data_IF_862887358065
#
_entry.id   IF_862887358065
#
_cell.length_a   1.000
_cell.length_b   1.000
_cell.length_c   1.000
_cell.angle_alpha   90.00
_cell.angle_beta   90.00
_cell.angle_gamma   90.00
#
_symmetry.space_group_name_H-M   'P 1'
#
loop_
_entity.id
_entity.type
_entity.pdbx_description
1 polymer ?
#
# COMPACT_ATOMS: atom_id res chain seq x y z
N UNK A 1 -13.50 -35.40 10.96
CA UNK A 1 -12.64 -34.37 11.28
C UNK A 1 -12.52 -33.46 10.11
N UNK A 2 -12.84 -32.29 9.92
CA UNK A 2 -12.73 -31.40 8.23
C UNK A 2 -10.83 -31.69 8.15
N UNK A 3 -10.83 -31.87 6.78
CA UNK A 3 -9.47 -31.89 6.81
C UNK A 3 -8.34 -30.60 6.67
N UNK A 4 -7.88 -30.14 7.40
CA UNK A 4 -7.83 -28.28 7.44
C UNK A 4 -7.10 -28.15 6.30
N UNK A 5 -7.41 -27.66 5.51
CA UNK A 5 -7.00 -26.99 3.83
C UNK A 5 -5.44 -26.21 4.08
N UNK A 6 -4.83 -26.23 3.53
CA UNK A 6 -3.60 -25.70 3.31
C UNK A 6 -4.07 -23.86 2.75
N UNK A 7 -3.40 -23.12 4.08
CA UNK A 7 -2.97 -21.70 4.08
C UNK A 7 -2.20 -21.54 2.66
N UNK A 8 -2.93 -19.92 1.84
CA UNK A 8 -2.09 -19.31 0.85
C UNK A 8 -2.43 -17.60 0.94
N UNK A 9 -1.03 -17.31 1.30
CA UNK A 9 -0.80 -14.94 1.61
C UNK A 9 -0.21 -15.00 0.18
N UNK A 10 -1.34 -14.21 -0.62
CA UNK A 10 -0.70 -13.21 -1.36
C UNK A 10 -0.61 -12.08 -1.27
N UNK A 11 0.03 -11.19 -1.90
CA UNK A 11 -0.22 -9.74 -1.97
C UNK A 11 0.36 -9.00 -3.00
N UNK A 12 -0.53 -7.52 -3.35
CA UNK A 12 0.31 -6.67 -4.40
C UNK A 12 1.24 -5.64 -3.93
N UNK A 13 1.86 -5.06 -4.17
CA UNK A 13 2.47 -3.49 -3.47
C UNK A 13 1.47 -3.03 -3.40
N UNK A 14 0.96 -2.15 -2.31
CA UNK A 14 0.07 -1.05 -2.42
C UNK A 14 0.47 -0.03 -3.18
N UNK A 15 -0.56 0.72 -3.80
CA UNK A 15 -0.48 1.66 -4.44
C UNK A 15 -0.61 3.09 -4.24
N UNK A 16 0.44 3.94 -4.89
CA UNK A 16 0.31 4.89 -4.28
C UNK A 16 -0.64 6.06 -5.09
N UNK A 17 -1.74 6.85 -4.38
CA UNK A 17 -2.71 7.53 -5.15
C UNK A 17 -2.26 8.95 -5.28
N UNK A 18 -1.04 8.82 -5.91
CA UNK A 18 -0.53 10.20 -6.26
C UNK A 18 -1.14 10.57 -7.74
N UNK A 19 -1.92 9.76 -8.52
CA UNK A 19 -2.46 10.13 -9.50
C UNK A 19 -3.34 8.95 -9.96
N UNK A 20 -4.30 8.90 -11.20
CA UNK A 20 -4.77 7.61 -11.84
C UNK A 20 -3.84 6.38 -11.92
N UNK A 21 -3.93 5.52 -11.87
CA UNK A 21 -3.38 4.20 -11.59
C UNK A 21 -3.42 3.71 -13.36
N UNK A 22 -2.20 3.49 -13.67
CA UNK A 22 -1.91 3.08 -15.23
C UNK A 22 -2.02 1.73 -15.56
N UNK A 23 -1.93 0.81 -16.83
CA UNK A 23 -2.32 -0.40 -17.35
C UNK A 23 -1.00 -1.64 -16.28
N UNK A 24 0.04 -0.50 -15.96
CA UNK A 24 1.22 -1.20 -15.28
C UNK A 24 0.51 -1.73 -13.65
N UNK A 25 -0.04 -0.81 -13.15
CA UNK A 25 -0.66 -1.35 -12.04
C UNK A 25 -1.51 -2.34 -11.78
N UNK A 26 -2.84 -2.43 -13.18
CA UNK A 26 -3.73 -3.54 -13.47
C UNK A 26 -3.14 -4.98 -13.96
N UNK A 27 -1.99 -4.72 -14.44
CA UNK A 27 -0.72 -5.96 -14.91
C UNK A 27 -0.48 -6.71 -13.35
N UNK A 28 -0.29 -6.36 -12.22
CA UNK A 28 -0.17 -6.58 -10.82
C UNK A 28 -0.77 -6.89 -10.72
N UNK A 29 -2.29 -6.15 -10.15
CA UNK A 29 -3.43 -6.50 -9.39
C UNK A 29 -4.13 -8.35 -10.28
N UNK A 30 -3.71 -8.06 -11.51
CA UNK A 30 -4.82 -9.54 -12.55
C UNK A 30 -3.87 -10.17 -12.30
N UNK A 31 -2.60 -10.39 -12.39
CA UNK A 31 -1.67 -11.62 -12.41
C UNK A 31 -1.80 -12.09 -10.64
N UNK A 32 -1.67 -11.21 -9.66
CA UNK A 32 -1.88 -11.56 -8.18
C UNK A 32 -3.50 -12.24 -7.79
N UNK A 33 -4.96 -11.92 -9.11
CA UNK A 33 -6.04 -12.60 -8.64
C UNK A 33 -6.57 -13.74 -9.31
N UNK A 34 -5.42 -13.74 -10.70
CA UNK A 34 -5.32 -15.02 -11.33
C UNK A 34 -4.64 -16.15 -10.58
N UNK A 35 -3.63 -16.20 -9.77
CA UNK A 35 -2.98 -16.62 -8.89
C UNK A 35 -3.91 -17.41 -7.58
N UNK A 36 -4.45 -16.27 -7.09
CA UNK A 36 -5.10 -16.27 -5.97
C UNK A 36 -6.34 -17.40 -6.15
N UNK A 37 -6.83 -17.08 -7.59
CA UNK A 37 -8.07 -18.17 -8.28
C UNK A 37 -7.57 -19.51 -8.23
N UNK A 38 -6.70 -19.49 -9.10
CA UNK A 38 -5.50 -20.71 -8.88
C UNK A 38 -5.78 -21.37 -8.10
N UNK A 39 -5.12 -21.19 -6.69
CA UNK A 39 -4.91 -21.45 -5.38
C UNK A 39 -6.24 -21.87 -4.79
N UNK A 40 -6.98 -21.07 -4.92
CA UNK A 40 -8.78 -21.40 -4.66
C UNK A 40 -9.61 -22.30 -5.50
N UNK A 41 -8.73 -22.89 -6.53
CA UNK A 41 -9.53 -23.60 -7.32
C UNK A 41 -8.75 -25.19 -6.95
N UNK A 42 -7.37 -25.05 -6.55
CA UNK A 42 -6.65 -25.95 -6.00
C UNK A 42 -6.41 -26.46 -4.36
N UNK A 43 -7.64 -25.88 -3.96
CA UNK A 43 -8.42 -26.86 -2.92
C UNK A 43 -7.57 -25.48 -1.26
N UNK A 44 -6.80 -25.02 -1.62
CA UNK A 44 -5.81 -23.89 -0.45
C UNK A 44 -7.21 -22.89 0.22
N UNK A 45 -6.97 -22.54 1.18
CA UNK A 45 -7.69 -21.49 1.91
C UNK A 45 -6.68 -20.04 1.50
N UNK A 46 -7.37 -19.46 1.01
CA UNK A 46 -6.38 -18.12 -0.07
C UNK A 46 -6.88 -16.56 0.88
N UNK A 47 -5.75 -16.02 1.30
CA UNK A 47 -6.12 -14.11 1.55
C UNK A 47 -5.53 -13.83 0.77
N UNK A 48 -6.08 -12.94 -0.06
CA UNK A 48 -5.53 -12.00 -0.97
C UNK A 48 -5.51 -10.85 -0.77
N UNK A 49 -4.28 -9.73 -0.12
CA UNK A 49 -4.68 -8.69 0.32
C UNK A 49 -3.92 -7.79 -1.18
N UNK A 50 -4.58 -6.13 -1.29
CA UNK A 50 -4.11 -5.22 -1.92
C UNK A 50 -4.51 -4.38 -1.10
N UNK A 51 -4.07 -2.94 -1.71
CA UNK A 51 -4.54 -1.57 -1.29
C UNK A 51 -3.79 -0.42 -1.71
N UNK A 52 -3.66 0.60 -0.40
CA UNK A 52 -3.04 1.88 -1.31
C UNK A 52 -2.33 2.62 -0.04
N UNK A 53 -1.16 3.05 -0.68
CA UNK A 53 -0.43 3.87 0.00
C UNK A 53 -0.46 5.30 0.32
N UNK A 54 -0.88 6.02 1.26
CA UNK A 54 -1.66 7.37 1.39
C UNK A 54 -0.82 8.29 1.95
N UNK A 55 0.57 7.59 2.32
CA UNK A 55 1.38 9.10 2.92
C UNK A 55 2.43 9.58 1.86
N UNK A 56 2.87 11.16 2.55
CA UNK A 56 3.83 11.30 1.83
C UNK A 56 3.88 12.75 1.50
N UNK A 57 5.20 13.55 1.16
CA UNK A 57 4.88 14.77 0.52
C UNK A 57 4.00 15.50 -0.58
N UNK A 58 4.18 14.07 -1.70
CA UNK A 58 3.19 14.26 -3.21
C UNK A 58 1.66 14.60 -2.76
N UNK A 59 1.16 13.39 -1.81
CA UNK A 59 -0.32 13.18 -1.41
C UNK A 59 -0.35 14.67 -0.60
N UNK A 60 0.34 15.52 0.05
CA UNK A 60 0.29 16.80 0.45
C UNK A 60 -0.06 17.71 -0.24
N UNK A 61 1.17 18.11 -1.72
CA UNK A 61 1.26 18.78 -2.33
C UNK A 61 -0.16 19.01 -3.71
N UNK A 62 -0.21 17.60 -3.71
CA UNK A 62 -1.64 17.48 -4.56
C UNK A 62 -2.92 17.72 -3.90
N UNK A 63 -2.87 17.32 -2.53
CA UNK A 63 -4.49 17.93 -2.25
C UNK A 63 -4.43 19.63 -2.16
N UNK A 64 -3.23 19.93 -1.83
CA UNK A 64 -3.21 21.79 -1.71
C UNK A 64 -3.45 22.21 -3.05
N UNK A 65 -2.92 21.84 -4.13
CA UNK A 65 -2.90 22.40 -5.48
C UNK A 65 -3.99 21.85 -5.53
N UNK A 66 -5.37 20.89 -5.37
CA UNK A 66 -6.86 20.76 -5.39
C UNK A 66 -7.33 21.96 -4.72
N UNK A 67 -7.01 22.36 -3.49
CA UNK A 67 -7.74 22.83 -2.30
C UNK A 67 -8.57 22.19 -1.43
N UNK A 68 -7.95 20.78 -1.44
CA UNK A 68 -8.30 19.32 -0.39
C UNK A 68 -7.99 19.50 0.51
N UNK A 69 -8.41 18.90 1.66
CA UNK A 69 -7.80 18.18 2.69
C UNK A 69 -7.23 17.07 2.22
N UNK A 70 -6.14 16.58 2.73
CA UNK A 70 -5.19 14.93 2.58
C UNK A 70 -6.06 14.12 2.40
N UNK A 71 -6.64 13.93 3.63
CA UNK A 71 -7.73 12.60 3.88
C UNK A 71 -8.90 12.67 2.92
N UNK A 72 -9.50 14.29 2.57
CA UNK A 72 -10.43 13.93 1.57
C UNK A 72 -10.13 13.44 0.35
N UNK A 73 -8.33 13.98 -0.22
CA UNK A 73 -7.98 13.42 -1.41
C UNK A 73 -7.83 12.09 -1.61
N UNK A 74 -6.98 11.23 -0.67
CA UNK A 74 -6.82 9.97 -0.85
C UNK A 74 -8.16 9.28 -0.57
N UNK A 75 -9.30 9.48 -0.09
CA UNK A 75 -10.47 9.25 0.12
C UNK A 75 -10.83 9.15 -1.30
N UNK A 76 -10.96 10.19 -2.13
CA UNK A 76 -11.47 10.08 -3.21
C UNK A 76 -10.82 9.32 -4.04
N UNK A 77 -9.67 8.99 -4.10
CA UNK A 77 -8.44 8.49 -4.88
C UNK A 77 -8.90 6.77 -4.81
N UNK A 78 -8.95 6.25 -3.40
CA UNK A 78 -9.32 4.64 -3.26
C UNK A 78 -10.59 4.79 -3.54
N UNK A 79 -11.30 5.44 -3.00
CA UNK A 79 -12.38 5.02 -4.20
C UNK A 79 -12.64 4.94 -5.35
N UNK A 80 -11.89 5.41 -6.50
CA UNK A 80 -11.71 5.60 -7.74
C UNK A 80 -10.83 4.51 -7.54
N UNK A 81 -9.81 3.64 -7.07
CA UNK A 81 -8.82 2.44 -7.29
C UNK A 81 -9.72 1.32 -6.93
N UNK A 82 -11.19 0.95 -6.16
CA UNK A 82 -11.94 -0.21 -5.30
C UNK A 82 -13.38 0.17 -6.49
N UNK A 83 -13.60 1.03 -6.81
CA UNK A 83 -14.16 1.16 -8.32
C UNK A 83 -13.35 0.24 -9.93
N UNK A 84 -12.09 0.31 -9.91
CA UNK A 84 -11.57 -0.02 -11.22
C UNK A 84 -11.20 -1.36 -10.94
N UNK A 85 -10.74 -2.14 -9.84
CA UNK A 85 -11.07 -3.47 -9.02
C UNK A 85 -12.29 -3.93 -9.06
N UNK A 86 -13.24 -3.45 -8.86
CA UNK A 86 -14.50 -3.81 -8.80
C UNK A 86 -15.17 -4.14 -10.59
N UNK A 87 -14.30 -3.08 -11.64
CA UNK A 87 -14.86 -3.60 -13.01
C UNK A 87 -13.93 -4.78 -13.33
N UNK A 88 -12.88 -4.82 -12.67
CA UNK A 88 -12.17 -5.94 -13.16
C UNK A 88 -12.24 -7.55 -12.34
N UNK A 89 -12.96 -7.05 -11.44
CA UNK A 89 -13.58 -8.75 -10.62
C UNK A 89 -12.43 -8.89 -9.84
N UNK A 90 -11.49 -7.85 -9.55
CA UNK A 90 -10.61 -8.19 -8.64
C UNK A 90 -11.09 -9.16 -7.60
N UNK A 91 -10.74 -10.12 -6.79
CA UNK A 91 -11.18 -11.26 -5.78
C UNK A 91 -10.57 -11.11 -4.92
N UNK A 92 -10.00 -9.86 -4.26
CA UNK A 92 -9.35 -9.55 -3.40
C UNK A 92 -10.15 -9.65 -1.89
N UNK A 93 -9.46 -10.75 -0.68
CA UNK A 93 -10.37 -10.35 0.33
C UNK A 93 -10.25 -9.34 1.41
N UNK A 94 -9.44 -8.54 1.11
CA UNK A 94 -9.12 -7.17 1.50
C UNK A 94 -8.80 -6.26 1.26
N UNK A 95 -9.10 -4.83 1.33
CA UNK A 95 -8.30 -3.84 0.85
C UNK A 95 -8.16 -2.83 1.73
N UNK A 96 -6.41 -3.07 2.08
CA UNK A 96 -5.47 -2.31 3.23
C UNK A 96 -5.48 -0.72 2.86
N UNK A 97 -5.92 0.65 3.79
CA UNK A 97 -5.32 1.74 3.48
C UNK A 97 -4.30 1.88 4.59
N UNK A 98 -3.18 2.72 4.07
CA UNK A 98 -2.30 3.36 5.18
C UNK A 98 -2.66 4.05 6.33
N UNK A 99 -3.85 5.16 5.92
CA UNK A 99 -4.59 5.47 6.71
C UNK A 99 -5.76 5.43 7.35
N UNK A 100 -5.55 3.69 7.56
CA UNK A 100 -7.10 2.81 8.31
C UNK A 100 -6.75 3.17 10.31
N UNK A 101 -7.28 3.24 10.98
CA UNK A 101 -6.92 3.21 11.97
C UNK A 101 -6.37 2.25 12.43
N UNK A 102 -6.74 1.37 12.70
CA UNK A 102 -6.70 -0.17 12.93
C UNK A 102 -4.80 -0.28 12.26
N UNK A 103 -4.86 -0.04 11.01
CA UNK A 103 -2.93 0.02 10.82
C UNK A 103 -2.28 0.69 10.75
N UNK A 104 -2.74 2.16 11.14
CA UNK A 104 -1.87 3.28 12.25
C UNK A 104 -1.44 2.59 13.76
N UNK A 105 -2.36 2.23 14.29
CA UNK A 105 -2.12 1.75 15.65
C UNK A 105 -1.26 0.57 15.67
N UNK A 106 -1.49 -0.72 14.82
CA UNK A 106 -0.51 -1.34 14.59
C UNK A 106 0.73 -1.28 14.33
N UNK A 107 0.95 -0.23 13.19
CA UNK A 107 2.69 0.86 13.17
C UNK A 107 3.07 1.14 14.42
N UNK A 108 2.27 2.00 15.33
CA UNK A 108 2.86 2.82 16.02
C UNK A 108 3.63 1.56 17.81
N UNK A 109 2.18 0.70 17.51
CA UNK A 109 2.75 -0.26 18.45
C UNK A 109 4.18 -1.37 18.27
N UNK A 110 4.16 -1.74 16.73
CA UNK A 110 5.32 -2.09 16.35
C UNK A 110 6.56 -1.08 16.38
N UNK A 111 6.33 0.41 16.06
CA UNK A 111 7.65 1.17 15.78
C UNK A 111 8.08 1.05 17.52
N UNK A 112 6.95 0.68 18.42
CA UNK A 112 7.51 2.04 19.69
C UNK A 112 7.99 0.00 20.73
N UNK A 113 7.33 -0.55 20.18
CA UNK A 113 8.52 -1.88 20.09
C UNK A 113 9.98 -1.93 19.90
N UNK A 114 10.34 -1.43 18.60
CA UNK A 114 11.34 -1.32 18.38
C UNK A 114 12.34 -0.01 18.63
N UNK A 115 11.79 0.67 19.32
CA UNK A 115 12.12 2.09 20.09
C UNK A 115 12.60 1.22 21.54
N UNK A 116 11.80 0.76 22.19
CA UNK A 116 11.95 -0.01 23.39
C UNK A 116 13.27 -0.90 23.46
N UNK A 117 13.80 -1.64 22.18
CA UNK A 117 14.32 -2.85 22.02
C UNK A 117 16.02 -2.18 21.84
N UNK A 118 15.66 -0.78 21.51
CA UNK A 118 17.23 0.32 20.69
C UNK A 118 17.55 -0.28 19.57
N UNK A 119 16.61 -0.71 18.84
CA UNK A 119 16.61 -0.72 17.72
C UNK A 119 16.51 0.65 16.73
N UNK A 120 15.59 1.21 17.10
CA UNK A 120 15.40 2.54 16.91
C UNK A 120 15.71 3.69 17.90
N UNK A 121 16.77 4.72 17.24
CA UNK A 121 17.17 5.54 17.92
C UNK A 121 16.82 6.70 16.64
N UNK A 122 16.73 7.81 17.11
CA UNK A 122 16.93 9.35 16.80
C UNK A 122 18.22 9.63 16.29
N UNK A 123 18.47 9.64 15.25
CA UNK A 123 19.74 10.17 14.07
C UNK A 123 19.85 11.71 13.48
N UNK A 124 20.52 12.04 12.96
CA UNK A 124 20.59 13.44 12.53
C UNK A 124 21.45 13.04 11.00
N UNK A 125 20.90 12.89 9.61
CA UNK A 125 20.97 12.70 8.32
C UNK A 125 21.42 14.26 7.35
N UNK A 126 22.18 14.35 6.72
CA UNK A 126 22.57 16.20 5.71
C UNK A 126 23.04 15.58 4.83
N UNK A 127 22.20 15.60 3.53
CA UNK A 127 22.28 15.18 2.30
C UNK A 127 21.09 16.30 1.57
N UNK A 128 21.69 16.61 0.33
CA UNK A 128 21.17 16.69 -1.06
C UNK A 128 19.87 15.68 -1.08
N UNK A 129 18.49 16.70 -1.22
CA UNK A 129 17.54 15.66 -1.26
C UNK A 129 16.44 16.47 -2.10
N UNK A 130 16.57 15.07 -3.12
CA UNK A 130 15.24 15.34 -4.21
C UNK A 130 14.17 15.41 -3.89
N UNK A 131 13.06 16.41 -4.28
CA UNK A 131 11.34 16.37 -4.10
C UNK A 131 11.37 15.30 -4.48
N UNK A 132 11.21 15.52 -6.06
CA UNK A 132 10.68 14.52 -7.10
C UNK A 132 10.84 13.38 -6.96
N UNK A 133 11.73 12.58 -6.33
CA UNK A 133 12.68 11.77 -6.40
C UNK A 133 12.15 10.84 -4.95
N UNK A 134 11.82 11.88 -3.96
CA UNK A 134 11.95 11.67 -2.51
C UNK A 134 12.59 10.61 -1.98
N UNK A 135 13.89 11.09 -2.67
CA UNK A 135 15.02 10.73 -1.72
C UNK A 135 16.08 11.20 -1.68
N UNK A 136 17.16 11.13 -1.07
CA UNK A 136 18.68 11.57 -0.70
C UNK A 136 19.59 11.46 -1.88
N UNK A 137 19.97 12.28 -2.28
CA UNK A 137 21.21 12.08 -3.61
C UNK A 137 22.41 11.51 -3.11
N UNK A 138 22.83 10.39 -3.44
CA UNK A 138 24.06 10.20 -3.28
C UNK A 138 25.26 10.81 -4.30
N UNK A 139 26.31 11.68 -3.30
CA UNK A 139 27.28 11.79 -4.33
C UNK A 139 27.62 11.49 -5.27
N UNK A 140 27.83 10.13 -5.56
CA UNK A 140 28.05 9.36 -6.60
C UNK A 140 27.11 9.21 -8.30
N UNK A 141 25.83 10.10 -7.68
CA UNK A 141 24.95 10.39 -8.82
C UNK A 141 25.14 11.74 -9.31
N UNK A 142 25.85 12.81 -8.79
CA UNK A 142 25.98 14.09 -9.22
C UNK A 142 27.58 13.54 -10.48
#
# INVERSE_FOLDING_TARGET
MAEQKPTYYITTPIYYPSGKLHIGNSYTEVACDAEARFKRLDGYDVFFLTGTDEHGLKIEEKAEKLGMEPQAYVDEMAAGIKKLWKKLEISNDKFIRTTDDYHEKAVQKIFQKFVDQGDIYKGEYVGWYSVDDEEYLSLIHI
#
